data_IF_162930275842
#
_entry.id   IF_162930275842
#
_cell.length_a   1.000
_cell.length_b   1.000
_cell.length_c   1.000
_cell.angle_alpha   90.00
_cell.angle_beta   90.00
_cell.angle_gamma   90.00
#
_symmetry.space_group_name_H-M   'P 1'
#
loop_
_entity.id
_entity.type
_entity.pdbx_description
1 polymer ?
#
# COMPACT_ATOMS: atom_id res chain seq x y z
N UNK A 1 15.89 -3.45 48.23
CA UNK A 1 16.85 -3.47 47.32
C UNK A 1 17.17 -4.46 46.00
N UNK A 2 16.31 -3.76 44.42
CA UNK A 2 16.98 -3.65 43.34
C UNK A 2 17.21 -5.37 42.93
N UNK A 3 16.64 -5.93 42.37
CA UNK A 3 17.25 -6.15 40.98
C UNK A 3 16.17 -6.78 40.18
N UNK A 4 15.00 -5.57 39.09
CA UNK A 4 14.29 -5.69 38.49
C UNK A 4 15.68 -6.62 37.16
N UNK A 5 15.64 -7.58 36.76
CA UNK A 5 16.35 -7.83 35.43
C UNK A 5 15.78 -7.38 34.27
N UNK A 6 16.46 -6.12 33.53
CA UNK A 6 15.99 -5.32 32.56
C UNK A 6 16.63 -6.47 31.94
N UNK A 7 15.20 -7.02 30.85
CA UNK A 7 14.99 -7.77 29.69
C UNK A 7 15.30 -6.99 28.91
N UNK A 8 16.88 -7.47 28.59
CA UNK A 8 17.92 -7.18 27.69
C UNK A 8 16.70 -7.45 26.48
N UNK A 9 16.58 -6.22 25.81
CA UNK A 9 15.60 -6.45 24.68
C UNK A 9 17.38 -6.49 23.70
N UNK A 10 17.86 -8.08 23.62
CA UNK A 10 18.40 -8.24 22.50
C UNK A 10 17.90 -7.94 20.80
N UNK A 11 18.97 -6.98 20.86
CA UNK A 11 18.88 -6.37 19.42
C UNK A 11 19.40 -7.14 18.27
N UNK A 12 18.39 -8.08 18.37
CA UNK A 12 18.59 -9.13 16.96
C UNK A 12 18.76 -8.25 15.78
N UNK A 13 20.17 -7.71 15.08
CA UNK A 13 19.69 -7.36 13.97
C UNK A 13 19.46 -7.34 12.17
N UNK A 14 18.48 -8.15 13.34
CA UNK A 14 17.52 -8.33 12.18
C UNK A 14 16.93 -6.82 12.20
N UNK A 15 16.26 -6.37 10.55
CA UNK A 15 15.46 -5.28 10.19
C UNK A 15 14.18 -5.53 11.41
N UNK A 16 13.71 -4.52 11.84
CA UNK A 16 12.33 -4.84 12.35
C UNK A 16 11.27 -5.16 11.44
N UNK A 17 10.52 -6.25 11.41
CA UNK A 17 9.50 -6.53 10.75
C UNK A 17 8.39 -5.22 10.03
N UNK A 18 7.85 -4.70 11.26
CA UNK A 18 7.18 -3.14 11.09
C UNK A 18 7.51 -2.41 9.97
N UNK A 19 9.13 -2.37 9.60
CA UNK A 19 9.06 -1.57 8.52
C UNK A 19 8.61 -2.25 7.08
N UNK A 20 8.81 -3.47 6.96
CA UNK A 20 8.05 -3.90 5.71
C UNK A 20 6.58 -3.58 5.21
N UNK A 21 6.25 -3.49 6.31
CA UNK A 21 4.36 -3.41 7.41
C UNK A 21 4.28 -2.39 6.68
N UNK A 22 5.35 -0.95 7.08
CA UNK A 22 4.98 0.63 6.75
C UNK A 22 5.16 0.52 5.52
N UNK A 23 5.95 -0.03 4.62
CA UNK A 23 6.83 0.08 3.55
C UNK A 23 5.40 -0.10 2.34
N UNK A 24 5.09 -1.13 2.46
CA UNK A 24 3.64 -2.02 1.99
C UNK A 24 2.34 -1.20 2.19
N UNK A 25 2.13 -0.21 3.30
CA UNK A 25 1.44 0.28 4.12
C UNK A 25 1.51 1.78 3.24
N UNK A 26 2.58 1.79 3.14
CA UNK A 26 2.94 3.70 2.02
C UNK A 26 2.27 3.22 0.85
N UNK A 27 2.82 2.35 0.38
CA UNK A 27 2.41 2.22 -1.10
C UNK A 27 1.13 2.01 -1.18
N UNK A 28 0.14 1.15 -0.40
CA UNK A 28 -0.93 1.05 -0.49
C UNK A 28 -2.07 2.91 -0.08
N UNK A 29 -0.96 3.33 0.52
CA UNK A 29 -1.82 5.13 0.94
C UNK A 29 -1.41 6.13 -0.49
N UNK A 30 0.05 5.73 -1.00
CA UNK A 30 -0.12 6.10 -2.66
C UNK A 30 -0.82 5.66 -4.00
N UNK A 31 -0.95 4.74 -3.75
CA UNK A 31 -2.04 4.01 -4.86
C UNK A 31 -3.48 4.35 -4.53
N UNK A 32 -3.81 4.45 -3.03
CA UNK A 32 -5.34 4.99 -2.80
C UNK A 32 -5.14 6.20 -3.00
N UNK A 33 -4.40 7.05 -2.86
CA UNK A 33 -4.48 8.93 -3.17
C UNK A 33 -4.71 9.27 -4.85
N UNK A 34 -4.30 7.98 -5.46
CA UNK A 34 -4.22 8.27 -7.04
C UNK A 34 -5.80 8.15 -7.64
N UNK A 35 -6.12 6.68 -7.18
CA UNK A 35 -7.37 6.68 -7.14
C UNK A 35 -8.61 7.31 -6.90
N UNK A 36 -8.54 8.18 -5.92
CA UNK A 36 -9.28 8.90 -5.33
C UNK A 36 -9.32 9.99 -6.41
N UNK A 37 -8.05 10.89 -6.85
CA UNK A 37 -8.18 11.81 -7.46
C UNK A 37 -8.44 10.89 -9.34
N UNK A 38 -8.70 10.56 -8.91
CA UNK A 38 -8.73 9.57 -10.50
C UNK A 38 -10.42 9.74 -10.36
N UNK A 39 -11.58 9.50 -9.33
CA UNK A 39 -12.86 9.31 -8.88
C UNK A 39 -12.88 10.56 -9.01
N UNK A 40 -12.20 11.66 -8.21
CA UNK A 40 -12.52 13.20 -8.09
C UNK A 40 -12.76 14.11 -9.67
N UNK A 41 -11.86 13.25 -10.57
CA UNK A 41 -11.61 14.11 -11.87
C UNK A 41 -12.85 13.23 -12.47
N UNK A 42 -13.48 12.21 -12.55
CA UNK A 42 -14.85 11.97 -13.52
C UNK A 42 -15.73 12.66 -12.33
N UNK A 43 -15.74 12.26 -11.18
CA UNK A 43 -16.87 13.01 -10.28
C UNK A 43 -17.03 14.46 -10.94
N UNK A 44 -15.87 15.31 -11.44
CA UNK A 44 -16.48 16.61 -11.79
C UNK A 44 -16.30 17.00 -13.17
N UNK A 45 -16.82 15.78 -14.09
CA UNK A 45 -17.00 15.86 -15.46
C UNK A 45 -18.17 15.11 -15.83
N UNK A 46 -18.87 15.86 -16.04
CA UNK A 46 -20.18 15.69 -16.49
C UNK A 46 -20.31 14.92 -17.74
N UNK A 47 -19.56 14.67 -18.86
CA UNK A 47 -19.30 14.52 -20.08
C UNK A 47 -17.82 13.91 -20.25
N UNK A 48 -17.66 12.59 -20.55
CA UNK A 48 -16.17 12.01 -21.05
C UNK A 48 -15.52 12.97 -22.01
N UNK A 49 -14.55 13.33 -22.42
CA UNK A 49 -13.67 13.82 -23.08
C UNK A 49 -12.03 13.25 -23.00
N UNK A 50 -11.61 13.31 -24.61
CA UNK A 50 -10.03 12.90 -24.85
C UNK A 50 -9.46 13.16 -23.61
N UNK A 51 -9.40 14.43 -22.94
CA UNK A 51 -8.66 15.28 -22.19
C UNK A 51 -8.53 14.24 -20.45
N UNK A 52 -9.85 14.12 -20.52
CA UNK A 52 -10.37 13.48 -19.37
C UNK A 52 -9.77 12.02 -18.75
N UNK A 53 -10.01 11.56 -20.06
CA UNK A 53 -9.46 9.71 -20.30
C UNK A 53 -7.70 10.07 -20.61
N UNK A 54 -7.17 10.60 -20.85
CA UNK A 54 -6.16 10.50 -20.94
C UNK A 54 -5.57 11.36 -19.57
N UNK A 55 -6.34 12.19 -18.52
CA UNK A 55 -5.62 12.23 -17.24
C UNK A 55 -5.94 11.31 -16.23
N UNK A 56 -6.90 10.16 -16.31
CA UNK A 56 -7.46 9.24 -16.16
C UNK A 56 -6.25 8.05 -15.96
N UNK A 57 -5.98 7.79 -17.20
CA UNK A 57 -4.91 6.96 -18.04
C UNK A 57 -3.27 7.01 -16.88
N UNK A 58 -3.22 8.24 -16.89
CA UNK A 58 -2.01 8.85 -16.09
C UNK A 58 -2.12 8.68 -14.52
N UNK A 59 -3.28 9.05 -14.14
CA UNK A 59 -3.78 9.09 -12.46
C UNK A 59 -3.42 7.21 -12.25
N UNK A 60 -3.95 6.06 -12.82
CA UNK A 60 -4.40 4.88 -13.15
C UNK A 60 -3.11 3.82 -13.13
N UNK A 61 -2.95 3.94 -14.37
CA UNK A 61 -1.81 3.06 -14.95
C UNK A 61 -0.53 1.98 -13.99
N UNK A 62 0.39 3.44 -13.60
CA UNK A 62 1.31 3.06 -12.20
C UNK A 62 0.73 2.33 -10.97
N UNK A 63 -0.63 3.21 -10.60
CA UNK A 63 -0.78 2.52 -9.31
C UNK A 63 -1.78 0.96 -9.51
N UNK A 64 -2.54 0.66 -10.68
CA UNK A 64 -2.78 -0.65 -10.42
C UNK A 64 -1.76 -1.51 -10.95
N UNK A 65 -0.71 -1.22 -11.66
CA UNK A 65 0.45 -1.88 -11.76
C UNK A 65 1.45 -2.23 -10.33
N UNK A 66 1.12 -1.40 -9.62
CA UNK A 66 1.86 -1.29 -7.88
C UNK A 66 0.58 -2.32 -7.34
N UNK A 67 -0.32 -1.84 -7.91
CA UNK A 67 -1.34 -2.72 -6.71
C UNK A 67 -0.84 -4.29 -6.79
N UNK A 68 -0.90 -4.59 -8.28
CA UNK A 68 -1.17 -5.94 -8.90
C UNK A 68 0.87 -6.95 -8.22
N UNK A 69 1.42 -5.84 -8.47
CA UNK A 69 2.58 -5.44 -7.58
C UNK A 69 2.43 -6.37 -6.13
N UNK A 70 1.65 -6.03 -5.61
CA UNK A 70 1.74 -5.73 -3.83
C UNK A 70 1.02 -7.66 -4.05
N UNK A 71 0.40 -7.39 -4.27
CA UNK A 71 -1.40 -8.65 -4.71
C UNK A 71 -0.12 -9.73 -4.74
N UNK A 72 0.78 -9.74 -5.83
CA UNK A 72 1.34 -10.83 -6.21
C UNK A 72 2.59 -11.25 -5.10
N UNK A 73 3.23 -9.97 -4.67
CA UNK A 73 4.14 -10.34 -3.71
C UNK A 73 3.52 -10.95 -1.89
N UNK A 74 2.43 -11.02 -1.84
CA UNK A 74 1.46 -11.28 -0.91
C UNK A 74 0.02 -12.42 -1.04
N UNK A 75 0.71 -13.43 -1.81
CA UNK A 75 -0.62 -14.68 -2.33
C UNK A 75 -0.73 -14.79 -0.85
N UNK A 76 -2.25 -14.21 -1.00
CA UNK A 76 -3.00 -14.40 0.44
C UNK A 76 -2.91 -16.29 0.90
N UNK A 77 -2.05 -16.54 2.05
CA UNK A 77 -1.99 -17.88 2.90
C UNK A 77 -3.44 -18.17 2.37
N UNK A 78 -3.99 -18.96 1.87
CA UNK A 78 -5.27 -19.84 2.37
C UNK A 78 -4.61 -20.65 3.38
N UNK A 79 -5.59 -20.41 4.32
CA UNK A 79 -5.62 -20.83 5.94
C UNK A 79 -6.38 -22.27 5.82
N UNK A 80 -5.47 -23.33 5.44
CA UNK A 80 -5.94 -24.33 6.08
C UNK A 80 -6.50 -24.63 6.90
N UNK A 81 -7.83 -24.74 7.15
CA UNK A 81 -8.57 -24.52 8.52
C UNK A 81 -8.32 -25.92 7.98
N UNK A 82 -7.46 -26.96 9.17
CA UNK A 82 -7.81 -28.10 9.75
C UNK A 82 -9.03 -28.82 10.12
#
# INVERSE_FOLDING_TARGET
MNNQKDCDFELNGSPDPTWDYYLIWHQLQYCKSRIDKALQTISKNEYSSIGTDREMRKLLIDPCQELNNIVDAFPCCEEEIA
#
